data_IF_698553842750
#
_entry.id   IF_698553842750
#
_cell.length_a   1.000
_cell.length_b   1.000
_cell.length_c   1.000
_cell.angle_alpha   90.00
_cell.angle_beta   90.00
_cell.angle_gamma   90.00
#
_symmetry.space_group_name_H-M   'P 1'
#
loop_
_entity.id
_entity.type
_entity.pdbx_description
1 polymer ?
#
# COMPACT_ATOMS: atom_id res chain seq x y z
N UNK A 1 19.55 -58.33 -40.70
CA UNK A 1 19.44 -57.41 -41.62
C UNK A 1 18.40 -56.51 -40.33
N UNK A 2 19.10 -55.27 -40.31
CA UNK A 2 17.95 -54.13 -38.88
C UNK A 2 17.34 -52.86 -39.88
N UNK A 3 16.04 -52.73 -39.63
CA UNK A 3 14.95 -51.87 -40.10
C UNK A 3 14.25 -51.21 -38.73
N UNK A 4 14.37 -50.82 -38.68
CA UNK A 4 13.48 -48.85 -38.37
C UNK A 4 12.45 -49.57 -36.87
N UNK A 5 12.24 -50.09 -36.31
CA UNK A 5 11.46 -49.69 -35.15
C UNK A 5 11.75 -48.32 -34.88
N UNK A 6 10.49 -47.75 -35.42
CA UNK A 6 10.45 -45.48 -35.76
C UNK A 6 10.29 -45.59 -33.49
N UNK A 7 11.15 -45.56 -33.08
CA UNK A 7 10.77 -45.14 -31.25
C UNK A 7 10.60 -43.65 -31.75
N UNK A 8 9.31 -43.27 -31.35
CA UNK A 8 7.97 -42.21 -31.01
C UNK A 8 8.92 -41.43 -30.02
N UNK A 9 10.04 -41.16 -30.07
CA UNK A 9 10.29 -39.92 -29.18
C UNK A 9 9.74 -38.91 -29.01
N UNK A 10 8.71 -39.42 -27.80
CA UNK A 10 7.33 -38.62 -27.13
C UNK A 10 8.58 -37.10 -26.31
N UNK A 11 8.58 -36.09 -27.02
CA UNK A 11 9.34 -35.05 -26.64
C UNK A 11 8.66 -34.41 -24.88
N UNK A 12 9.21 -34.92 -24.59
CA UNK A 12 8.58 -34.69 -22.70
C UNK A 12 9.48 -32.96 -22.93
N UNK A 13 8.27 -32.39 -23.13
CA UNK A 13 8.81 -30.80 -22.81
C UNK A 13 8.50 -30.21 -21.59
N UNK A 14 9.43 -30.24 -20.40
CA UNK A 14 8.84 -29.57 -19.13
C UNK A 14 8.09 -28.47 -18.98
N UNK A 15 6.96 -28.32 -19.42
CA UNK A 15 6.12 -26.81 -19.40
C UNK A 15 6.50 -26.46 -18.23
N UNK A 16 7.46 -25.58 -17.89
CA UNK A 16 7.53 -24.84 -16.37
C UNK A 16 6.49 -24.02 -16.56
N UNK A 17 4.77 -24.04 -16.36
CA UNK A 17 3.73 -23.85 -15.41
C UNK A 17 4.38 -22.46 -14.66
N UNK A 18 4.70 -21.36 -14.90
CA UNK A 18 4.86 -20.16 -14.29
C UNK A 18 3.56 -20.16 -13.66
N UNK A 19 3.51 -20.25 -12.29
CA UNK A 19 2.40 -19.11 -11.46
C UNK A 19 2.27 -18.05 -11.93
N UNK A 20 1.05 -17.81 -12.18
CA UNK A 20 0.80 -16.27 -12.30
C UNK A 20 0.61 -15.74 -10.51
N UNK A 21 1.13 -14.35 -10.54
CA UNK A 21 1.40 -13.49 -9.27
C UNK A 21 -0.12 -12.87 -8.99
N UNK A 22 -0.54 -13.77 -7.71
CA UNK A 22 -1.58 -13.69 -7.30
C UNK A 22 -1.71 -11.78 -6.88
N UNK A 23 -2.55 -10.88 -7.61
CA UNK A 23 -2.47 -9.63 -7.99
C UNK A 23 -3.19 -9.35 -6.19
N UNK A 24 -4.12 -9.98 -5.85
CA UNK A 24 -4.68 -9.79 -4.66
C UNK A 24 -4.13 -9.83 -3.21
N UNK A 25 -3.36 -10.75 -3.45
CA UNK A 25 -2.21 -10.89 -2.14
C UNK A 25 -1.06 -10.16 -2.06
N UNK A 26 -0.58 -9.80 -2.98
CA UNK A 26 0.77 -8.98 -3.80
C UNK A 26 -0.11 -7.25 -3.00
N UNK A 27 -1.14 -7.58 -3.39
CA UNK A 27 -1.91 -5.70 -3.07
C UNK A 27 -1.77 -6.00 -1.11
N UNK A 28 -2.97 -6.86 -0.32
CA UNK A 28 -3.26 -6.98 0.51
C UNK A 28 -1.88 -6.98 1.57
N UNK A 29 -0.91 -7.46 0.88
CA UNK A 29 0.55 -7.51 2.01
C UNK A 29 1.32 -6.08 2.03
N UNK A 30 0.97 -5.36 1.13
CA UNK A 30 1.25 -3.99 0.41
C UNK A 30 0.72 -3.38 1.51
N UNK A 31 -0.91 -2.98 1.18
CA UNK A 31 -1.36 -2.94 2.11
C UNK A 31 -0.96 -2.96 4.07
N UNK A 32 -1.14 -4.17 4.06
CA UNK A 32 -0.52 -4.15 5.51
C UNK A 32 0.73 -3.43 5.84
N UNK A 33 1.82 -3.15 5.55
CA UNK A 33 2.80 -2.60 5.27
C UNK A 33 2.77 -0.94 5.67
N UNK A 34 2.01 -0.89 4.55
CA UNK A 34 1.35 0.64 4.81
C UNK A 34 0.45 1.15 6.15
N UNK A 35 -0.58 0.64 6.34
CA UNK A 35 -1.55 0.54 7.43
C UNK A 35 -0.20 0.75 8.62
N UNK A 36 0.64 -0.55 8.70
CA UNK A 36 1.59 -0.17 10.22
C UNK A 36 2.45 1.04 9.49
N UNK A 37 2.97 1.85 8.54
CA UNK A 37 3.44 2.70 8.57
C UNK A 37 2.59 3.99 8.65
N UNK A 38 1.24 4.21 8.33
CA UNK A 38 0.44 5.10 8.96
C UNK A 38 0.15 5.12 10.11
N UNK A 39 0.14 3.88 10.79
CA UNK A 39 -0.18 3.76 12.44
C UNK A 39 0.97 4.39 13.06
N UNK A 40 2.15 4.32 12.79
CA UNK A 40 2.91 5.01 13.48
C UNK A 40 3.05 6.62 13.11
N UNK A 41 2.53 6.97 12.01
CA UNK A 41 2.59 8.70 11.72
C UNK A 41 1.15 8.69 12.87
N UNK A 42 0.44 8.18 12.79
CA UNK A 42 -0.36 8.51 13.87
C UNK A 42 0.12 8.69 15.43
N UNK A 43 0.61 7.27 15.60
CA UNK A 43 1.47 7.36 17.38
C UNK A 43 2.33 8.82 17.52
N UNK A 44 2.75 9.08 16.40
CA UNK A 44 3.63 10.32 16.33
C UNK A 44 3.39 11.75 16.67
N UNK A 45 1.82 11.66 15.97
CA UNK A 45 0.68 13.02 16.12
C UNK A 45 0.25 12.92 17.11
N UNK A 46 -0.36 12.15 17.91
CA UNK A 46 -0.74 11.98 19.60
C UNK A 46 0.16 12.12 20.48
N UNK A 47 1.46 11.86 20.62
CA UNK A 47 2.68 12.19 21.07
C UNK A 47 2.93 13.73 20.97
N UNK A 48 3.05 14.36 20.02
CA UNK A 48 2.61 15.43 19.61
C UNK A 48 2.10 16.86 20.17
N UNK A 49 0.54 16.16 19.98
CA UNK A 49 -0.26 16.75 20.51
C UNK A 49 -0.57 17.21 21.93
N UNK A 50 -0.05 15.61 22.31
CA UNK A 50 0.24 15.55 23.94
C UNK A 50 1.15 16.60 24.65
N UNK A 51 2.26 16.61 24.27
CA UNK A 51 3.45 17.74 24.42
C UNK A 51 2.86 19.12 23.83
N UNK A 52 2.14 19.41 23.24
CA UNK A 52 1.25 20.83 23.00
C UNK A 52 0.04 20.77 23.51
N UNK A 53 -0.18 20.18 24.65
CA UNK A 53 -1.56 20.22 25.40
C UNK A 53 -2.75 20.35 24.78
N UNK A 54 -2.28 19.95 23.30
CA UNK A 54 -3.94 19.61 22.68
C UNK A 54 -4.55 18.24 23.37
N UNK A 55 -6.04 18.55 23.33
CA UNK A 55 -6.86 17.64 24.04
C UNK A 55 -8.06 17.48 22.99
N UNK A 56 -8.04 17.95 22.11
CA UNK A 56 -9.00 18.38 20.82
C UNK A 56 -8.93 16.66 19.92
N UNK A 57 -10.35 15.83 19.85
CA UNK A 57 -10.20 14.54 19.54
C UNK A 57 -9.71 14.91 18.02
N UNK A 58 -9.37 13.83 16.83
CA UNK A 58 -8.88 13.91 15.32
C UNK A 58 -10.34 14.13 14.89
N UNK A 59 -10.69 15.08 14.89
CA UNK A 59 -12.03 15.97 13.83
C UNK A 59 -11.86 17.19 13.14
N UNK A 60 -10.85 16.72 12.05
CA UNK A 60 -10.83 18.03 10.71
C UNK A 60 -11.75 18.08 10.12
N UNK A 61 -12.77 18.27 11.11
CA UNK A 61 -13.70 18.99 10.07
C UNK A 61 -13.99 20.47 10.04
N UNK A 62 -13.35 21.67 8.53
CA UNK A 62 -13.57 22.82 8.88
C UNK A 62 -12.31 24.23 9.10
N UNK A 63 -11.19 23.89 9.58
CA UNK A 63 -10.84 24.71 9.88
C UNK A 63 -8.92 24.48 9.18
N UNK A 64 -8.87 24.99 8.30
CA UNK A 64 -7.11 24.55 8.25
C UNK A 64 -5.76 25.49 8.86
N UNK A 65 -6.41 25.74 10.20
CA UNK A 65 -5.75 26.92 10.83
C UNK A 65 -4.56 26.57 11.58
N UNK A 66 -3.84 25.05 11.98
CA UNK A 66 -3.24 24.73 12.19
C UNK A 66 -1.96 23.27 11.63
N UNK A 67 -0.50 23.56 11.68
CA UNK A 67 0.31 22.61 11.10
C UNK A 67 -0.08 21.07 11.28
N UNK A 68 -0.22 21.04 12.69
CA UNK A 68 -1.15 20.04 13.70
C UNK A 68 -2.46 19.35 12.94
N UNK A 69 -3.71 20.32 12.58
CA UNK A 69 -4.45 20.05 12.19
C UNK A 69 -4.61 19.16 10.67
N UNK A 70 -3.45 19.72 10.18
CA UNK A 70 -3.00 19.44 8.56
C UNK A 70 -2.30 18.12 8.04
N UNK A 71 -1.19 17.80 9.57
CA UNK A 71 -1.22 16.92 9.01
C UNK A 71 -1.84 15.53 9.80
N UNK A 72 -2.61 15.70 10.62
CA UNK A 72 -3.65 14.74 11.13
C UNK A 72 -4.55 14.75 9.52
N UNK A 73 -4.95 15.45 9.14
CA UNK A 73 -5.81 15.52 7.76
C UNK A 73 -4.99 14.55 7.04
N UNK A 74 -4.17 14.75 6.48
CA UNK A 74 -3.19 13.46 5.77
C UNK A 74 -3.10 12.21 6.55
N UNK A 75 -2.89 12.30 7.79
CA UNK A 75 -2.87 11.00 8.16
C UNK A 75 -3.89 9.52 7.67
N UNK A 76 -4.96 10.83 8.44
CA UNK A 76 -6.76 10.62 8.27
C UNK A 76 -7.09 9.73 6.54
N UNK A 77 -6.68 10.75 5.48
CA UNK A 77 -6.66 11.13 4.23
C UNK A 77 -5.82 9.79 3.51
N UNK A 78 -4.25 9.42 4.19
CA UNK A 78 -4.07 8.35 4.11
C UNK A 78 -4.50 7.13 4.33
N UNK A 79 -4.42 6.54 5.59
CA UNK A 79 -5.47 5.52 6.54
C UNK A 79 -7.15 5.14 5.37
N UNK A 80 -7.52 6.03 4.86
CA UNK A 80 -8.58 6.44 3.92
C UNK A 80 -8.41 5.53 2.33
N UNK A 81 -7.37 6.21 1.82
CA UNK A 81 -6.91 5.33 1.01
C UNK A 81 -6.22 4.04 0.87
N UNK A 82 -5.61 3.76 2.16
CA UNK A 82 -5.29 2.12 2.45
C UNK A 82 -6.61 1.45 2.11
N UNK A 83 -7.50 2.08 3.05
CA UNK A 83 -8.45 0.87 2.77
C UNK A 83 -9.33 1.13 1.28
N UNK A 84 -9.22 2.45 0.71
CA UNK A 84 -9.77 1.97 -0.40
C UNK A 84 -9.10 1.39 -1.57
N UNK A 85 -7.75 1.35 -1.37
CA UNK A 85 -6.98 0.17 -1.87
C UNK A 85 -7.13 -1.04 -2.19
N UNK A 86 -7.61 -1.56 -0.56
CA UNK A 86 -7.57 -2.85 -0.52
C UNK A 86 -8.68 -3.66 -0.96
N UNK A 87 -10.05 -2.87 -1.31
CA UNK A 87 -11.01 -3.36 -2.40
C UNK A 87 -10.62 -3.25 -3.64
N UNK A 88 -9.72 -2.60 -3.59
CA UNK A 88 -9.40 -2.43 -5.41
C UNK A 88 -9.05 -4.25 -6.15
N UNK A 89 -10.05 -3.70 -7.11
CA UNK A 89 -9.43 -5.34 -7.98
C UNK A 89 -8.47 -5.25 -9.33
N UNK A 90 -7.31 -5.71 -9.21
CA UNK A 90 -6.72 -5.50 -10.59
C UNK A 90 -6.61 -6.40 -11.26
N UNK A 91 -7.13 -5.99 -12.91
CA UNK A 91 -6.39 -7.09 -13.67
C UNK A 91 -5.28 -7.59 -14.47
N UNK A 92 -4.43 -6.13 -14.01
CA UNK A 92 -2.57 -6.51 -14.85
C UNK A 92 -1.60 -6.54 -13.61
N UNK A 93 -0.66 -6.84 -13.41
CA UNK A 93 0.41 -6.12 -12.91
C UNK A 93 0.88 -4.75 -12.72
N UNK A 94 0.68 -4.62 -14.15
CA UNK A 94 0.75 -2.95 -14.46
C UNK A 94 0.17 -1.94 -13.96
N UNK A 95 -0.74 -2.45 -14.01
CA UNK A 95 -2.27 -1.45 -13.20
C UNK A 95 -1.88 -1.68 -11.30
N UNK A 96 -1.83 -2.97 -10.97
CA UNK A 96 -1.71 -3.03 -9.97
C UNK A 96 -0.26 -2.04 -9.22
N UNK A 97 0.74 -2.26 -9.29
CA UNK A 97 2.06 -1.07 -9.35
C UNK A 97 1.74 0.16 -9.67
N UNK A 98 1.27 0.86 -10.60
CA UNK A 98 0.49 2.10 -10.94
C UNK A 98 -0.41 2.48 -9.61
N UNK A 99 -0.78 1.67 -9.54
CA UNK A 99 -1.92 2.21 -8.21
C UNK A 99 -1.26 2.51 -6.77
N UNK A 100 -0.38 0.87 -6.64
CA UNK A 100 0.30 1.01 -5.51
C UNK A 100 1.37 2.40 -5.30
N UNK A 101 2.19 3.01 -6.60
CA UNK A 101 2.87 4.10 -6.56
C UNK A 101 2.00 5.45 -6.38
N UNK A 102 0.87 5.85 -6.88
CA UNK A 102 0.12 6.94 -6.22
C UNK A 102 -0.23 6.53 -4.87
N UNK A 103 -0.56 5.61 -4.23
CA UNK A 103 -0.62 5.23 -2.84
C UNK A 103 0.73 5.56 -1.94
N UNK A 104 1.80 5.19 -2.27
CA UNK A 104 3.15 5.24 -1.61
C UNK A 104 3.02 6.95 -1.91
N UNK A 105 2.73 7.89 -3.22
CA UNK A 105 2.86 8.87 -3.17
C UNK A 105 1.89 9.95 -1.97
N UNK A 106 0.83 9.30 -1.44
CA UNK A 106 -0.55 10.01 -0.37
C UNK A 106 0.02 9.62 0.98
N UNK A 107 0.93 8.28 1.16
CA UNK A 107 1.68 8.05 2.68
C UNK A 107 2.67 8.95 2.63
N UNK A 108 3.32 9.03 1.39
CA UNK A 108 4.59 9.77 1.87
C UNK A 108 4.38 11.74 2.20
N UNK A 109 3.39 11.94 1.39
CA UNK A 109 2.67 13.13 1.84
C UNK A 109 2.52 13.34 2.96
N UNK A 110 1.64 12.68 4.00
CA UNK A 110 0.98 12.44 5.11
C UNK A 110 2.46 12.50 6.13
N UNK A 111 3.55 11.71 6.17
CA UNK A 111 4.77 11.58 6.60
C UNK A 111 5.93 12.84 6.57
N UNK A 112 5.32 13.81 5.28
CA UNK A 112 5.83 15.16 5.10
C UNK A 112 5.60 16.14 5.86
N UNK A 113 4.09 16.20 6.00
CA UNK A 113 2.85 16.99 6.65
C UNK A 113 3.18 16.88 8.24
N UNK A 114 3.49 15.20 8.78
CA UNK A 114 3.97 15.38 10.06
C UNK A 114 5.46 15.23 10.48
N UNK A 115 6.51 15.29 9.73
CA UNK A 115 7.75 15.85 9.84
C UNK A 115 7.80 17.34 9.71
N UNK A 116 6.97 18.21 9.33
CA UNK A 116 6.46 19.32 9.66
C UNK A 116 6.15 19.86 11.41
N UNK A 117 5.33 18.94 11.68
CA UNK A 117 4.75 19.23 12.94
C UNK A 117 5.38 19.02 14.39
N UNK A 118 6.73 17.85 14.43
CA UNK A 118 8.29 17.98 14.92
C UNK A 118 9.23 19.15 15.18
#
# INVERSE_FOLDING_TARGET
>A
MAKWIILTLLFFSPTVVFASPNLDAINQTVCNRFEGDVAKLAGIMDEVRSRKGITETRVAFGGIDTQIKFADYWVTYAAEAIAYQRIQKFSSQNELRYSLEILKGKILKAKNEVGKTL
#
